data_IF_373434757628
#
_entry.id   IF_373434757628
#
_cell.length_a   1.000
_cell.length_b   1.000
_cell.length_c   1.000
_cell.angle_alpha   90.00
_cell.angle_beta   90.00
_cell.angle_gamma   90.00
#
_symmetry.space_group_name_H-M   'P 1'
#
loop_
_entity.id
_entity.type
_entity.pdbx_description
1 polymer ?
#
# COMPACT_ATOMS: atom_id res chain seq x y z
N UNK A 1 -8.57 2.22 -11.21
CA UNK A 1 -9.44 1.10 -11.06
C UNK A 1 -10.38 0.97 -11.98
N UNK A 2 -11.42 2.55 -11.33
CA UNK A 2 -12.83 2.15 -12.52
C UNK A 2 -12.60 1.60 -13.58
N UNK A 3 -11.52 2.65 -14.87
CA UNK A 3 -11.56 1.66 -16.12
C UNK A 3 -10.51 0.24 -16.22
N UNK A 4 -9.91 -0.26 -15.37
CA UNK A 4 -10.15 -1.57 -15.29
C UNK A 4 -11.29 -2.21 -14.91
N UNK A 5 -11.88 -1.88 -14.50
CA UNK A 5 -13.50 -2.93 -14.22
C UNK A 5 -14.35 -2.18 -15.73
N UNK A 6 -14.39 -1.13 -16.24
CA UNK A 6 -14.64 -1.34 -17.22
C UNK A 6 -14.48 -2.47 -18.61
N UNK A 7 -13.06 -2.51 -18.49
CA UNK A 7 -12.17 -3.59 -19.33
C UNK A 7 -12.33 -4.91 -18.63
N UNK A 8 -12.91 -5.09 -17.63
CA UNK A 8 -12.72 -6.39 -17.28
C UNK A 8 -13.95 -6.54 -16.26
N UNK A 9 -14.52 -6.29 -16.54
CA UNK A 9 -16.05 -6.27 -15.43
C UNK A 9 -16.59 -7.05 -14.44
N UNK A 10 -15.45 -8.33 -14.86
CA UNK A 10 -15.86 -9.13 -13.24
C UNK A 10 -14.55 -9.46 -12.56
N UNK A 11 -13.53 -8.54 -12.99
CA UNK A 11 -12.86 -8.47 -12.70
C UNK A 11 -13.05 -8.43 -10.44
N UNK A 12 -12.48 -9.44 -9.61
CA UNK A 12 -12.05 -8.97 -8.31
C UNK A 12 -10.87 -8.38 -8.29
N UNK A 13 -11.22 -6.90 -7.35
CA UNK A 13 -10.14 -6.31 -7.03
C UNK A 13 -9.63 -6.16 -5.35
N UNK A 14 -8.39 -6.40 -4.88
CA UNK A 14 -7.86 -6.44 -3.69
C UNK A 14 -7.53 -5.27 -3.03
N UNK A 15 -8.05 -4.49 -2.19
CA UNK A 15 -7.14 -3.44 -1.92
C UNK A 15 -6.51 -3.66 -0.26
N UNK A 16 -4.92 -3.70 -0.90
CA UNK A 16 -4.16 -4.57 0.58
C UNK A 16 -3.61 -2.74 1.32
N UNK A 17 -4.33 -2.69 2.28
CA UNK A 17 -3.47 -1.31 2.77
C UNK A 17 -2.19 -1.60 3.81
N UNK A 18 -1.42 -0.86 3.86
CA UNK A 18 0.05 -1.09 4.35
C UNK A 18 -0.11 0.32 5.46
N UNK A 19 0.36 -0.12 6.73
CA UNK A 19 1.16 1.05 7.18
C UNK A 19 1.54 2.47 6.63
N UNK A 20 1.11 3.10 6.96
CA UNK A 20 1.95 4.58 6.16
C UNK A 20 3.42 4.72 6.79
N UNK A 21 3.65 4.46 7.46
CA UNK A 21 5.29 4.97 7.84
C UNK A 21 6.34 3.64 7.48
N UNK A 22 5.78 2.42 7.76
CA UNK A 22 6.21 1.06 6.79
C UNK A 22 6.51 1.28 5.40
N UNK A 23 5.50 1.63 4.52
CA UNK A 23 5.64 1.71 3.30
C UNK A 23 6.42 3.12 2.84
N UNK A 24 6.14 3.91 3.17
CA UNK A 24 6.83 5.55 2.83
C UNK A 24 8.74 4.99 3.08
N UNK A 25 8.74 4.26 4.49
CA UNK A 25 10.24 3.90 4.54
C UNK A 25 10.77 2.61 3.51
N UNK A 26 10.12 2.04 2.96
CA UNK A 26 9.74 0.81 1.90
C UNK A 26 10.28 1.97 0.45
N UNK A 27 9.30 2.97 0.41
CA UNK A 27 9.56 3.54 -0.72
C UNK A 27 10.71 4.81 -1.03
N UNK A 28 11.43 4.82 0.40
CA UNK A 28 12.50 5.74 0.23
C UNK A 28 13.77 5.16 0.12
N UNK A 29 13.60 3.89 0.43
CA UNK A 29 14.66 2.54 0.37
C UNK A 29 14.60 2.31 -1.52
N UNK A 30 13.73 2.20 -1.12
CA UNK A 30 13.69 1.59 -3.03
C UNK A 30 14.25 2.23 -3.92
N UNK A 31 14.09 4.09 -3.65
CA UNK A 31 15.36 5.18 -4.44
C UNK A 31 16.54 4.58 -4.60
N UNK A 32 17.38 4.45 -3.14
CA UNK A 32 18.32 3.90 -3.03
C UNK A 32 18.68 3.00 -3.93
N UNK A 33 17.84 2.04 -3.51
CA UNK A 33 18.13 0.53 -4.11
C UNK A 33 18.05 0.52 -5.82
N UNK A 34 17.26 1.18 -5.80
CA UNK A 34 17.45 1.48 -7.92
C UNK A 34 17.72 2.63 -8.48
N UNK A 35 18.50 3.40 -7.73
CA UNK A 35 19.11 4.63 -8.75
C UNK A 35 20.17 5.33 -7.79
N UNK A 36 20.67 4.38 -6.41
CA UNK A 36 21.35 5.08 -5.51
C UNK A 36 21.37 6.66 -5.69
N UNK A 37 20.22 7.08 -5.44
CA UNK A 37 19.68 8.74 -5.15
C UNK A 37 18.53 8.36 -4.59
N UNK A 38 17.99 9.16 -3.38
CA UNK A 38 16.88 9.13 -2.93
C UNK A 38 15.74 10.45 -3.30
N UNK A 39 15.98 10.95 -4.16
CA UNK A 39 15.67 12.55 -4.90
C UNK A 39 14.99 12.01 -6.11
N UNK A 40 15.25 10.78 -6.65
CA UNK A 40 14.70 10.29 -8.02
C UNK A 40 13.72 9.41 -7.74
N UNK A 41 12.61 9.40 -8.49
CA UNK A 41 11.21 8.88 -8.39
C UNK A 41 10.99 7.73 -8.79
N UNK A 42 10.32 7.22 -7.80
CA UNK A 42 10.61 5.66 -7.76
C UNK A 42 8.83 5.31 -8.02
N UNK A 43 8.19 4.31 -8.12
CA UNK A 43 7.04 3.87 -8.66
C UNK A 43 6.16 4.92 -9.38
N UNK A 44 4.50 4.33 -10.07
CA UNK A 44 3.93 5.07 -10.81
C UNK A 44 3.46 6.44 -10.54
N UNK A 45 3.87 7.49 -11.33
CA UNK A 45 4.00 8.87 -11.34
C UNK A 45 2.26 9.32 -11.09
N UNK A 46 1.88 10.19 -9.94
CA UNK A 46 0.69 10.55 -9.73
C UNK A 46 0.16 11.77 -10.36
N UNK A 47 -0.95 12.27 -10.62
CA UNK A 47 -1.44 13.36 -11.85
C UNK A 47 -0.58 14.32 -10.48
N UNK A 48 -0.67 14.30 -9.37
CA UNK A 48 0.19 15.74 -8.40
C UNK A 48 1.77 15.49 -8.67
N UNK A 49 2.27 14.62 -9.34
CA UNK A 49 4.00 14.82 -8.78
C UNK A 49 4.36 15.84 -9.28
N UNK A 50 3.92 16.86 -10.11
CA UNK A 50 4.86 18.20 -10.21
C UNK A 50 4.85 18.65 -8.72
N UNK A 51 3.65 18.95 -8.06
CA UNK A 51 3.50 19.31 -6.54
C UNK A 51 4.38 18.22 -5.57
N UNK A 52 4.65 17.63 -5.83
CA UNK A 52 5.59 16.71 -4.70
C UNK A 52 7.08 16.38 -5.63
N UNK A 53 7.13 16.92 -6.38
CA UNK A 53 9.06 17.34 -7.05
C UNK A 53 9.37 18.38 -6.44
N UNK A 54 8.16 19.11 -5.65
CA UNK A 54 8.71 20.69 -4.47
C UNK A 54 9.41 20.42 -3.18
N UNK A 55 8.63 19.41 -2.59
CA UNK A 55 8.91 18.32 -1.57
C UNK A 55 10.10 18.14 -1.03
N UNK A 56 10.92 17.51 -0.37
CA UNK A 56 12.06 17.24 0.46
C UNK A 56 11.34 15.26 0.04
N UNK A 57 12.88 14.78 -0.51
CA UNK A 57 12.45 13.55 -0.59
C UNK A 57 11.93 12.36 0.50
N UNK A 58 12.25 12.96 1.69
CA UNK A 58 11.35 12.18 3.16
C UNK A 58 9.57 12.93 3.11
N UNK A 59 9.30 14.01 2.92
CA UNK A 59 8.34 14.23 2.60
C UNK A 59 7.57 13.70 1.21
N UNK A 60 8.19 13.83 0.17
CA UNK A 60 7.53 12.79 -0.79
C UNK A 60 6.85 11.72 -1.00
N UNK A 61 7.94 11.03 0.36
CA UNK A 61 7.41 9.36 0.21
C UNK A 61 5.92 9.10 1.32
N UNK A 62 6.21 10.00 1.94
CA UNK A 62 4.67 10.39 2.85
C UNK A 62 3.50 10.71 2.22
N UNK A 63 3.77 11.79 1.00
CA UNK A 63 2.77 12.42 0.52
C UNK A 63 2.46 11.31 -0.81
N UNK A 64 3.17 10.77 -1.31
CA UNK A 64 3.19 9.94 -2.55
C UNK A 64 2.48 8.49 -1.77
N UNK A 65 2.62 7.97 -0.36
CA UNK A 65 2.07 6.78 -0.29
C UNK A 65 0.66 7.00 0.28
N UNK A 66 0.35 8.40 0.85
CA UNK A 66 -1.10 9.25 0.81
C UNK A 66 -2.06 9.13 -0.37
N UNK A 67 -1.33 9.59 -1.46
CA UNK A 67 -2.02 10.65 -2.06
C UNK A 67 -3.09 9.10 -3.04
N UNK A 68 -1.92 7.55 -3.11
CA UNK A 68 -1.78 6.66 -3.88
C UNK A 68 -3.14 6.28 -3.02
N UNK A 69 -2.73 5.81 -1.98
CA UNK A 69 -3.73 5.27 -1.08
C UNK A 69 -5.57 5.98 -1.26
N UNK A 70 -5.15 7.15 -1.07
CA UNK A 70 -6.85 8.12 -1.46
C UNK A 70 -7.36 7.31 -2.82
N UNK A 71 -6.54 7.58 -3.79
CA UNK A 71 -6.72 7.41 -5.38
C UNK A 71 -7.75 5.82 -5.04
N UNK A 72 -6.42 4.79 -4.68
CA UNK A 72 -7.46 3.46 -4.71
C UNK A 72 -8.30 3.72 -3.87
N UNK A 73 -8.82 3.91 -2.80
CA UNK A 73 -9.81 4.36 -2.02
C UNK A 73 -10.98 4.66 -2.68
N UNK A 74 -10.79 5.57 -3.49
CA UNK A 74 -11.87 6.19 -4.27
C UNK A 74 -12.09 5.87 -5.24
N UNK A 75 -11.07 4.61 -6.00
CA UNK A 75 -11.54 4.07 -7.14
C UNK A 75 -11.49 3.07 -6.97
N UNK A 76 -11.85 2.32 -5.76
CA UNK A 76 -12.48 1.17 -5.16
C UNK A 76 -13.79 1.16 -4.57
N UNK A 77 -14.21 2.59 -3.76
CA UNK A 77 -15.48 2.73 -3.59
C UNK A 77 -16.43 3.18 -4.70
N UNK A 78 -16.52 3.20 -5.28
CA UNK A 78 -17.05 3.10 -6.89
C UNK A 78 -17.37 1.99 -7.50
N UNK A 79 -16.86 1.13 -7.21
CA UNK A 79 -17.18 -0.57 -7.92
C UNK A 79 -18.37 -0.95 -6.60
N UNK A 80 -18.84 -2.11 -7.44
CA UNK A 80 -19.56 -2.91 -6.44
C UNK A 80 -18.84 -3.32 -5.44
N UNK A 81 -19.36 -3.46 -4.37
CA UNK A 81 -18.54 -4.11 -3.29
C UNK A 81 -18.39 -5.14 -3.31
N UNK A 82 -19.33 -6.01 -3.49
CA UNK A 82 -19.02 -7.50 -3.84
C UNK A 82 -17.35 -7.94 -4.84
N UNK A 83 -17.44 -6.79 -5.73
CA UNK A 83 -16.05 -7.46 -6.36
C UNK A 83 -14.71 -6.44 -5.75
N UNK A 84 -14.89 -5.91 -4.21
CA UNK A 84 -13.44 -4.77 -3.26
C UNK A 84 -13.61 -6.51 -2.40
N UNK A 85 -12.52 -6.74 -2.34
CA UNK A 85 -11.63 -6.89 -0.98
C UNK A 85 -10.91 -5.78 -0.09
N UNK A 86 -11.11 -5.14 0.98
CA UNK A 86 -10.18 -4.62 1.87
C UNK A 86 -9.55 -5.09 3.28
N UNK A 87 -8.02 -5.77 2.73
CA UNK A 87 -7.43 -6.06 3.58
C UNK A 87 -6.64 -5.07 4.06
N UNK A 88 -6.31 -5.27 5.62
CA UNK A 88 -4.67 -4.62 6.19
C UNK A 88 -3.58 -6.09 5.82
N UNK A 89 -2.41 -5.39 5.24
CA UNK A 89 -1.47 -6.01 5.14
C UNK A 89 -0.91 -7.05 6.19
N UNK A 90 -0.97 -6.06 7.48
CA UNK A 90 -0.82 -6.90 8.85
C UNK A 90 -1.71 -8.35 9.02
N UNK A 91 -2.80 -8.17 9.21
CA UNK A 91 -3.63 -9.12 9.04
C UNK A 91 -3.98 -10.08 8.00
N UNK A 92 -3.28 -10.26 6.38
CA UNK A 92 -2.98 -10.87 5.49
C UNK A 92 -1.79 -11.37 5.78
N UNK A 93 -0.47 -10.74 6.79
CA UNK A 93 0.58 -11.43 6.91
C UNK A 93 0.35 -12.34 7.96
N UNK A 94 -0.39 -12.03 8.90
CA UNK A 94 -0.45 -13.12 10.67
C UNK A 94 -1.61 -14.21 9.68
N UNK A 95 -2.31 -14.02 8.71
CA UNK A 95 -3.64 -14.89 8.50
C UNK A 95 -3.30 -15.73 7.29
N UNK A 96 -2.49 -15.87 6.46
CA UNK A 96 -2.68 -15.69 4.42
C UNK A 96 -3.53 -16.99 4.66
N UNK A 97 -3.52 -18.11 5.54
CA UNK A 97 -4.84 -19.22 5.01
C UNK A 97 -6.35 -18.85 4.86
N UNK A 98 -6.74 -17.66 5.58
CA UNK A 98 -7.66 -17.30 6.02
C UNK A 98 -8.12 -16.35 5.18
N UNK A 99 -7.39 -15.82 4.08
CA UNK A 99 -7.42 -14.73 3.46
C UNK A 99 -7.44 -15.54 1.82
N UNK A 100 -6.77 -16.55 1.88
CA UNK A 100 -6.49 -17.47 0.86
C UNK A 100 -8.55 -18.18 0.66
N UNK A 101 -8.69 -18.71 1.74
CA UNK A 101 -9.76 -18.98 2.40
C UNK A 101 -11.54 -18.19 1.24
N UNK A 102 -10.80 -16.90 1.63
CA UNK A 102 -11.97 -15.78 1.24
C UNK A 102 -11.87 -15.50 0.24
N UNK A 103 -10.55 -15.57 -0.73
CA UNK A 103 -10.76 -15.49 -2.13
C UNK A 103 -11.20 -16.35 -3.02
N UNK A 104 -10.56 -17.71 -2.37
CA UNK A 104 -11.97 -19.05 -3.16
C UNK A 104 -13.27 -18.71 -2.49
N UNK A 105 -13.43 -18.61 -1.95
CA UNK A 105 -15.17 -18.01 -1.45
C UNK A 105 -15.78 -17.13 -2.66
N UNK A 106 -15.02 -15.98 -2.84
CA UNK A 106 -15.16 -14.68 -4.05
C UNK A 106 -14.97 -15.00 -4.97
N UNK A 107 -14.57 -15.96 -5.29
CA UNK A 107 -13.79 -16.53 -6.85
C UNK A 107 -14.77 -17.43 -7.20
N UNK A 108 -15.90 -18.57 -6.17
CA UNK A 108 -16.67 -19.40 -6.86
C UNK A 108 -15.41 -20.72 -7.07
N UNK A 109 -14.44 -20.94 -6.44
CA UNK A 109 -13.76 -22.08 -6.96
C UNK A 109 -13.52 -22.85 -5.94
N UNK A 110 -12.99 -23.85 -5.90
CA UNK A 110 -12.81 -24.57 -4.77
C UNK A 110 -11.42 -24.19 -4.24
N UNK A 111 -11.68 -25.14 -3.10
CA UNK A 111 -10.25 -24.41 -2.34
C UNK A 111 -9.27 -25.11 -1.94
N UNK A 112 -8.29 -24.64 -3.10
CA UNK A 112 -7.23 -25.55 -3.21
C UNK A 112 -6.18 -25.07 -2.48
N UNK A 113 -5.40 -25.68 -1.64
CA UNK A 113 -3.92 -25.87 -0.61
C UNK A 113 -3.06 -24.48 -0.89
N UNK A 114 -3.28 -23.41 -0.31
CA UNK A 114 -2.39 -22.55 -0.15
C UNK A 114 -0.48 -23.20 -0.86
N UNK A 115 0.07 -22.86 -2.30
CA UNK A 115 1.68 -22.91 -2.12
C UNK A 115 2.26 -22.19 -1.50
N UNK A 116 3.20 -23.13 -0.08
CA UNK A 116 4.02 -22.20 0.68
C UNK A 116 3.55 -22.29 2.07
N UNK A 117 4.18 -21.71 2.94
CA UNK A 117 4.62 -22.53 4.44
C UNK A 117 3.04 -22.35 5.13
N UNK A 118 2.21 -21.49 4.45
CA UNK A 118 0.86 -21.69 5.44
C UNK A 118 0.41 -20.57 7.14
N UNK A 119 1.51 -20.69 6.92
CA UNK A 119 2.41 -19.98 8.58
C UNK A 119 2.49 -18.56 8.19
N UNK A 120 2.08 -17.50 9.55
CA UNK A 120 2.14 -16.04 9.23
C UNK A 120 3.86 -15.62 8.72
N UNK A 121 3.39 -14.98 7.92
CA UNK A 121 4.64 -13.68 8.22
C UNK A 121 4.58 -12.46 8.35
N UNK A 122 6.15 -12.29 8.76
CA UNK A 122 6.73 -11.42 10.00
C UNK A 122 6.64 -10.49 9.36
N UNK A 123 5.62 -9.41 10.05
CA UNK A 123 5.41 -8.27 9.49
C UNK A 123 6.62 -7.41 9.77
N UNK A 124 7.94 -6.46 9.11
CA UNK A 124 8.69 -6.09 9.81
C UNK A 124 8.37 -4.33 9.83
N UNK A 125 8.93 -3.88 10.80
CA UNK A 125 8.73 -2.52 11.30
C UNK A 125 9.55 -1.60 10.36
N UNK A 126 9.31 -0.54 9.98
CA UNK A 126 10.15 0.50 9.23
C UNK A 126 11.15 0.76 10.05
N UNK A 127 12.67 0.82 9.15
CA UNK A 127 13.82 0.58 9.97
C UNK A 127 14.53 1.74 8.47
N UNK A 128 14.25 3.14 9.09
CA UNK A 128 14.55 4.23 8.64
C UNK A 128 16.41 4.32 8.47
N UNK A 129 17.32 5.41 7.58
CA UNK A 129 18.36 5.37 7.50
C UNK A 129 18.89 5.96 8.57
N UNK A 130 19.69 6.30 9.18
CA UNK A 130 20.30 6.85 10.31
C UNK A 130 20.34 7.55 10.43
N UNK A 131 20.44 8.78 9.58
CA UNK A 131 20.77 9.61 8.90
C UNK A 131 19.05 10.45 9.00
N UNK A 132 17.91 9.82 8.81
CA UNK A 132 16.57 10.34 9.28
C UNK A 132 16.22 10.52 10.30
N UNK A 133 16.10 11.67 11.28
CA UNK A 133 15.54 11.77 12.60
C UNK A 133 14.17 11.61 12.43
N UNK A 134 14.75 10.60 13.88
CA UNK A 134 12.96 9.92 14.34
C UNK A 134 11.71 10.93 14.56
N UNK A 135 11.92 12.23 15.05
CA UNK A 135 10.68 13.18 15.15
C UNK A 135 10.82 13.69 13.95
N UNK A 136 11.45 13.73 12.91
CA UNK A 136 10.76 14.42 11.36
C UNK A 136 10.08 13.15 10.80
N UNK A 137 10.13 12.09 10.91
CA UNK A 137 9.45 10.56 11.21
C UNK A 137 8.47 10.93 11.49
N UNK A 138 7.90 11.24 12.78
CA UNK A 138 6.67 11.18 13.81
C UNK A 138 6.10 12.52 13.57
N UNK A 139 6.82 13.80 12.73
CA UNK A 139 5.64 14.85 12.62
C UNK A 139 5.02 14.87 11.28
N UNK A 140 5.41 13.69 10.26
CA UNK A 140 5.49 13.26 8.93
C UNK A 140 4.00 12.17 9.12
N UNK A 141 4.28 11.50 9.67
CA UNK A 141 3.61 10.40 10.05
C UNK A 141 1.86 11.08 10.88
N UNK A 142 2.50 11.86 11.76
CA UNK A 142 1.10 12.67 12.07
C UNK A 142 -0.14 14.11 11.05
N UNK A 143 0.89 14.18 10.14
CA UNK A 143 0.89 15.05 9.22
C UNK A 143 -0.06 14.11 7.82
N UNK A 144 0.15 13.13 7.47
CA UNK A 144 -0.44 12.60 6.55
C UNK A 144 -1.17 11.39 6.78
N UNK A 145 -0.95 11.07 8.37
CA UNK A 145 -2.05 10.08 8.83
C UNK A 145 -3.55 10.61 8.90
N UNK A 146 -4.31 9.55 8.27
CA UNK A 146 -5.92 9.72 8.18
C UNK A 146 -6.39 9.32 9.68
N UNK A 147 -7.01 10.72 10.27
CA UNK A 147 -7.78 10.58 11.94
C UNK A 147 -8.76 9.68 12.03
N UNK A 148 -8.83 9.04 10.58
CA UNK A 148 -9.77 7.99 10.35
C UNK A 148 -9.47 6.51 10.48
N UNK A 149 -8.45 6.53 11.23
CA UNK A 149 -7.76 5.32 11.15
C UNK A 149 -7.48 4.92 12.82
N UNK A 150 -7.53 5.70 13.65
CA UNK A 150 -7.74 5.19 14.96
C UNK A 150 -8.87 4.26 15.98
#
# INVERSE_FOLDING_TARGET
IPLLHEIVPEALFIVLERDLEANACSLLKARDQFYGDRNEWWAFRPPEIDQLLGLDPLEQVFAQVKLTNDAVRLGASILPQRQVLHWKYKDFCEGPARHHAQLMERLGVEVAPIPGPGHPYPVRRPQWPAEIPADRVCALVEKYLDRNET
#
